data_IF_047182069664
#
_entry.id   IF_047182069664
#
_cell.length_a   1.000
_cell.length_b   1.000
_cell.length_c   1.000
_cell.angle_alpha   90.00
_cell.angle_beta   90.00
_cell.angle_gamma   90.00
#
_symmetry.space_group_name_H-M   'P 1'
#
loop_
_entity.id
_entity.type
_entity.pdbx_description
1 polymer ?
#
# COMPACT_ATOMS: atom_id res chain seq x y z
N UNK A 1 -7.99 15.73 -13.62
CA UNK A 1 -6.49 15.54 -13.76
C UNK A 1 -5.93 14.50 -13.16
N UNK A 2 -6.09 13.38 -13.69
CA UNK A 2 -5.32 12.41 -13.02
C UNK A 2 -3.79 12.30 -13.04
N UNK A 3 -3.73 12.63 -11.99
CA UNK A 3 -2.18 12.97 -11.41
C UNK A 3 -1.49 11.32 -10.85
N UNK A 4 -1.53 10.63 -11.83
CA UNK A 4 -1.13 9.23 -11.67
C UNK A 4 -0.51 9.10 -10.19
N UNK A 5 -1.25 8.93 -9.28
CA UNK A 5 -0.45 8.42 -8.23
C UNK A 5 -0.39 6.94 -8.36
N UNK A 6 1.00 6.55 -8.05
CA UNK A 6 1.92 5.43 -8.09
C UNK A 6 1.28 4.71 -6.84
N UNK A 7 0.46 4.00 -6.53
CA UNK A 7 -0.41 2.58 -5.95
C UNK A 7 0.57 2.20 -5.04
N UNK A 8 1.75 1.75 -5.32
CA UNK A 8 3.15 1.51 -4.85
C UNK A 8 4.04 2.52 -3.96
N UNK A 9 3.91 3.95 -4.18
CA UNK A 9 4.52 4.52 -3.18
C UNK A 9 4.36 4.39 -1.85
N UNK A 10 5.26 3.93 -1.22
CA UNK A 10 5.48 4.39 0.25
C UNK A 10 5.72 5.04 1.24
N UNK A 11 4.84 5.28 2.48
CA UNK A 11 4.93 6.22 2.64
C UNK A 11 6.13 7.14 3.78
N UNK A 12 6.39 7.42 4.92
CA UNK A 12 7.25 8.15 5.61
C UNK A 12 7.82 6.46 6.48
N UNK A 13 7.18 5.87 7.15
CA UNK A 13 7.47 4.40 7.57
C UNK A 13 7.18 3.55 6.90
N UNK A 14 7.68 3.46 5.31
CA UNK A 14 7.45 2.28 4.41
C UNK A 14 6.45 1.75 4.13
N UNK A 15 5.25 1.74 4.34
CA UNK A 15 3.91 1.65 4.29
C UNK A 15 3.21 1.79 2.75
N UNK A 16 3.09 0.58 2.09
CA UNK A 16 2.42 1.23 0.60
C UNK A 16 1.02 1.60 1.07
N UNK A 17 -0.01 2.34 0.14
CA UNK A 17 -1.22 2.22 0.35
C UNK A 17 -2.38 1.41 0.60
N UNK A 18 -2.13 0.10 0.27
CA UNK A 18 -2.26 -1.14 0.23
C UNK A 18 -2.34 -1.70 1.43
N UNK A 19 -0.71 -1.95 2.09
CA UNK A 19 -0.77 -2.16 3.66
C UNK A 19 -1.19 -1.41 4.74
N UNK A 20 -2.03 -0.05 4.16
CA UNK A 20 -2.99 0.83 5.51
C UNK A 20 -3.79 0.30 5.10
N UNK A 21 -5.04 -0.25 3.70
CA UNK A 21 -5.99 -0.60 3.47
C UNK A 21 -5.97 -1.31 4.26
N UNK A 22 -4.85 -2.92 4.23
CA UNK A 22 -5.50 -3.81 4.62
C UNK A 22 -5.00 -3.79 6.26
N UNK A 23 -4.39 -3.18 7.32
CA UNK A 23 -4.30 -2.52 8.01
C UNK A 23 -5.80 -2.27 8.91
N UNK A 24 -6.05 -1.35 8.20
CA UNK A 24 -8.02 -0.61 8.57
C UNK A 24 -8.74 -1.68 7.87
N UNK A 25 -8.82 -2.93 7.68
CA UNK A 25 -9.79 -3.99 7.03
C UNK A 25 -10.88 -3.23 5.98
N UNK A 26 -10.07 -2.10 5.51
CA UNK A 26 -10.88 -1.44 4.21
C UNK A 26 -10.84 -1.86 2.57
N UNK A 27 -12.18 -3.15 2.99
CA UNK A 27 -12.10 -3.91 2.18
C UNK A 27 -12.09 -2.89 0.58
N UNK A 28 -13.16 -2.03 0.59
CA UNK A 28 -13.17 -1.02 -0.53
C UNK A 28 -11.88 -0.43 -1.00
N UNK A 29 -11.47 -0.05 -0.71
CA UNK A 29 -9.77 0.75 -0.61
C UNK A 29 -8.86 -0.45 -1.50
N UNK A 30 -9.15 -1.68 -0.51
CA UNK A 30 -8.32 -2.84 -1.16
C UNK A 30 -8.58 -3.35 -2.79
N UNK A 31 -9.77 -3.28 -2.90
CA UNK A 31 -10.39 -3.48 -4.27
C UNK A 31 -9.67 -2.42 -5.09
N UNK A 32 -10.17 -1.24 -4.58
CA UNK A 32 -9.48 -0.29 -5.64
C UNK A 32 -8.84 0.13 -6.14
N UNK A 33 -7.12 -0.17 -5.24
CA UNK A 33 -5.93 -0.28 -5.00
C UNK A 33 -5.56 -1.59 -5.67
N UNK A 34 -6.02 -2.61 -6.00
CA UNK A 34 -5.88 -3.84 -6.48
C UNK A 34 -6.50 -3.24 -8.69
N UNK A 35 -7.04 -2.87 -8.82
CA UNK A 35 -7.89 -2.52 -10.10
C UNK A 35 -6.95 -1.36 -10.71
N UNK A 36 -6.15 -0.79 -9.62
CA UNK A 36 -5.19 0.72 -10.12
C UNK A 36 -3.67 -0.18 -10.16
N UNK A 37 -3.65 -1.46 -9.90
CA UNK A 37 -1.94 -1.56 -9.90
C UNK A 37 -1.67 -1.73 -9.16
N UNK A 38 -1.80 -1.96 -7.78
CA UNK A 38 -1.39 -2.09 -6.94
C UNK A 38 -0.96 -3.72 -6.11
N UNK A 39 0.58 -3.68 -5.68
CA UNK A 39 1.42 -4.96 -5.68
C UNK A 39 0.98 -4.85 -4.62
N UNK A 40 0.46 -6.19 -4.37
CA UNK A 40 0.06 -6.98 -2.79
C UNK A 40 1.21 -7.74 -2.03
N UNK A 41 2.38 -7.70 -3.01
CA UNK A 41 3.69 -8.33 -2.63
C UNK A 41 4.81 -7.38 -1.66
N UNK A 42 4.28 -6.12 -1.35
CA UNK A 42 5.27 -4.98 -1.25
C UNK A 42 5.07 -4.99 0.36
N UNK A 43 6.51 -5.35 1.06
CA UNK A 43 6.07 -5.26 2.79
C UNK A 43 6.58 -3.89 2.79
N UNK A 44 6.17 -3.52 3.73
CA UNK A 44 6.51 -2.77 4.83
C UNK A 44 8.19 -2.44 4.95
N UNK A 45 8.82 -1.49 5.33
CA UNK A 45 10.32 -1.35 6.07
C UNK A 45 10.31 -2.16 7.45
N UNK A 46 9.19 -2.33 8.12
CA UNK A 46 9.39 -2.07 9.56
C UNK A 46 10.09 -3.92 9.56
N UNK A 47 10.01 -5.23 8.66
CA UNK A 47 10.53 -6.53 8.81
C UNK A 47 11.92 -6.59 9.44
N UNK A 48 12.92 -5.35 8.83
CA UNK A 48 14.34 -5.08 9.14
C UNK A 48 14.57 -4.43 10.68
N UNK A 49 13.91 -4.04 11.15
CA UNK A 49 14.35 -3.03 12.64
C UNK A 49 14.29 -3.80 13.41
N UNK A 50 14.08 -5.33 13.11
CA UNK A 50 13.90 -6.44 14.40
C UNK A 50 14.54 -7.39 14.09
N UNK A 51 15.71 -7.46 12.99
CA UNK A 51 16.78 -8.31 13.20
C UNK A 51 18.05 -7.43 12.98
#
# INVERSE_FOLDING_TARGET
MDRGADPNQKNSKGATPLLVATTYKNIEAVKILLEHGADPNITNDIFLMYL
#
